data_IF_033294990881
#
_entry.id   IF_033294990881
#
_cell.length_a   1.000
_cell.length_b   1.000
_cell.length_c   1.000
_cell.angle_alpha   90.00
_cell.angle_beta   90.00
_cell.angle_gamma   90.00
#
_symmetry.space_group_name_H-M   'P 1'
#
loop_
_entity.id
_entity.type
_entity.pdbx_description
1 polymer ?
#
# COMPACT_ATOMS: atom_id res chain seq x y z
N UNK A 1 -4.03 -44.23 8.95
CA UNK A 1 -4.35 -42.61 9.61
C UNK A 1 -3.15 -42.03 8.84
N UNK A 2 -2.81 -41.97 7.40
CA UNK A 2 -1.56 -40.92 7.22
C UNK A 2 -1.74 -40.13 6.10
N UNK A 3 -3.22 -39.64 5.87
CA UNK A 3 -3.49 -39.08 4.50
C UNK A 3 -3.68 -37.68 5.81
N UNK A 4 -4.45 -37.52 7.02
CA UNK A 4 -4.77 -36.53 7.30
C UNK A 4 -3.54 -35.44 7.91
N UNK A 5 -2.15 -35.55 7.61
CA UNK A 5 -1.06 -35.12 8.42
C UNK A 5 -0.38 -34.42 6.58
N UNK A 6 -1.05 -34.50 5.56
CA UNK A 6 -0.25 -34.67 4.43
C UNK A 6 -0.98 -32.89 4.42
N UNK A 7 -2.53 -32.88 4.44
CA UNK A 7 -3.53 -31.56 3.94
C UNK A 7 -2.93 -30.81 4.99
N UNK A 8 -2.88 -31.00 6.42
CA UNK A 8 -2.20 -30.00 7.18
C UNK A 8 -0.69 -28.99 7.01
N UNK A 9 0.15 -29.73 6.31
CA UNK A 9 1.44 -29.19 5.77
C UNK A 9 0.89 -28.38 4.45
N UNK A 10 -0.05 -28.72 3.85
CA UNK A 10 -0.47 -27.78 2.57
C UNK A 10 -1.19 -26.46 2.65
N UNK A 11 -1.48 -26.52 3.81
CA UNK A 11 -2.53 -25.14 4.60
C UNK A 11 -1.81 -24.72 5.01
N UNK A 12 -0.55 -25.33 5.46
CA UNK A 12 0.61 -24.26 6.03
C UNK A 12 1.45 -23.64 5.11
N UNK A 13 1.96 -23.87 3.74
CA UNK A 13 2.42 -23.59 3.01
C UNK A 13 1.81 -22.18 2.02
N UNK A 14 0.20 -22.57 2.70
CA UNK A 14 -0.76 -21.73 1.74
C UNK A 14 -1.07 -20.55 2.83
N UNK A 15 -0.71 -20.58 4.00
CA UNK A 15 -0.53 -19.26 4.70
C UNK A 15 0.62 -18.10 3.33
N UNK A 16 0.53 -17.84 2.38
CA UNK A 16 1.23 -17.20 1.37
C UNK A 16 0.86 -15.54 1.67
N UNK A 17 2.10 -15.02 1.77
CA UNK A 17 1.90 -13.46 1.25
C UNK A 17 0.90 -13.13 0.63
N UNK A 18 -0.24 -12.52 1.39
CA UNK A 18 -1.26 -11.95 0.53
C UNK A 18 -0.66 -10.91 -0.15
N UNK A 19 -1.13 -10.89 -1.46
CA UNK A 19 -0.58 -9.42 -2.71
C UNK A 19 -1.09 -8.03 -2.02
N UNK A 20 -0.30 -7.23 -1.92
CA UNK A 20 -0.45 -6.07 -1.25
C UNK A 20 -0.89 -5.22 -2.31
N UNK A 21 -2.19 -4.09 -2.25
CA UNK A 21 -2.30 -2.77 -3.01
C UNK A 21 -0.93 -1.81 -2.97
N UNK A 22 0.24 -1.60 -4.12
CA UNK A 22 1.18 -0.66 -3.69
C UNK A 22 0.72 0.73 -5.30
N UNK A 23 0.76 1.56 -4.46
CA UNK A 23 0.89 3.15 -5.49
C UNK A 23 2.73 3.38 -5.87
N UNK A 24 3.20 3.38 -7.11
CA UNK A 24 3.96 4.37 -7.29
C UNK A 24 4.42 5.78 -7.57
N UNK A 25 4.57 6.86 -6.87
CA UNK A 25 4.40 7.96 -7.55
C UNK A 25 5.59 8.21 -8.59
N UNK A 26 5.51 8.96 -9.68
CA UNK A 26 6.80 9.77 -10.44
C UNK A 26 6.14 10.90 -11.01
N UNK A 27 7.75 11.68 -10.97
CA UNK A 27 7.63 13.15 -11.47
C UNK A 27 7.80 13.52 -13.19
N UNK A 28 7.19 12.26 -13.73
CA UNK A 28 7.48 12.20 -14.99
C UNK A 28 6.60 11.02 -15.89
N UNK A 29 5.81 11.63 -17.40
CA UNK A 29 4.88 11.28 -17.67
C UNK A 29 5.45 9.73 -18.17
N UNK A 30 6.55 9.45 -18.14
CA UNK A 30 7.55 7.70 -18.46
C UNK A 30 7.45 7.23 -17.53
N UNK A 31 7.30 7.75 -16.59
CA UNK A 31 7.41 6.82 -15.01
C UNK A 31 8.88 6.34 -15.00
N UNK A 32 9.76 7.08 -15.10
CA UNK A 32 11.43 6.87 -15.30
C UNK A 32 11.99 6.98 -13.89
N UNK A 33 11.74 7.76 -12.78
CA UNK A 33 11.82 8.29 -12.03
C UNK A 33 11.06 8.42 -10.53
N UNK A 34 10.83 7.16 -9.53
CA UNK A 34 9.81 6.99 -8.96
C UNK A 34 10.32 8.00 -7.80
N UNK A 35 9.31 8.60 -7.41
CA UNK A 35 9.42 9.69 -6.28
C UNK A 35 8.76 9.47 -4.40
N UNK A 36 8.17 8.58 -4.85
CA UNK A 36 7.67 7.52 -3.05
C UNK A 36 6.55 6.26 -3.81
N UNK A 37 6.92 5.55 -3.00
CA UNK A 37 6.11 4.09 -3.21
C UNK A 37 5.32 3.62 -1.70
N UNK A 38 3.97 3.63 -2.05
CA UNK A 38 3.21 3.04 -0.83
C UNK A 38 2.28 1.71 -0.93
N UNK A 39 2.17 0.86 0.28
CA UNK A 39 1.28 -0.14 0.31
C UNK A 39 0.47 0.30 1.04
N UNK A 40 -0.65 -0.41 0.67
CA UNK A 40 -2.49 -0.16 0.97
C UNK A 40 -2.88 -1.78 1.79
N UNK A 41 -2.58 -2.11 3.01
CA UNK A 41 -3.14 -3.08 2.91
C UNK A 41 -4.88 -3.25 2.33
N UNK A 42 -5.68 -4.33 2.09
CA UNK A 42 -7.08 -4.59 2.07
C UNK A 42 -7.95 -4.05 3.23
N UNK A 43 -8.66 -3.88 3.11
CA UNK A 43 -9.84 -3.49 4.49
C UNK A 43 -10.02 -1.98 4.76
N UNK A 44 -10.07 -2.03 6.39
CA UNK A 44 -10.53 -0.80 6.95
C UNK A 44 -9.55 -0.89 8.23
N UNK A 45 -8.99 -0.08 8.28
CA UNK A 45 -8.17 0.09 9.23
C UNK A 45 -8.41 1.73 10.03
N UNK A 46 -8.30 1.78 11.49
CA UNK A 46 -9.03 2.58 12.05
C UNK A 46 -7.76 3.42 12.80
N UNK A 47 -7.12 4.98 12.94
CA UNK A 47 -5.65 5.29 13.89
C UNK A 47 -6.89 6.22 14.15
N UNK A 48 -6.82 6.01 15.52
CA UNK A 48 -7.94 7.44 16.16
C UNK A 48 -9.03 8.38 15.68
N UNK A 49 -9.36 9.54 15.47
CA UNK A 49 -10.05 9.94 14.49
C UNK A 49 -10.40 10.05 12.88
N UNK A 50 -8.91 9.50 12.33
CA UNK A 50 -9.18 9.12 11.01
C UNK A 50 -9.28 7.29 10.76
N UNK A 51 -10.16 6.93 9.51
CA UNK A 51 -10.22 5.51 9.18
C UNK A 51 -9.94 5.56 7.84
N UNK A 52 -9.00 4.33 7.20
CA UNK A 52 -9.03 4.62 5.97
C UNK A 52 -9.49 3.04 5.46
N UNK A 53 -10.41 3.51 4.84
CA UNK A 53 -10.74 1.79 3.54
C UNK A 53 -9.84 1.44 2.31
N UNK A 54 -8.82 0.55 2.13
CA UNK A 54 -8.52 0.36 0.76
C UNK A 54 -9.09 -0.76 0.22
N UNK A 55 -9.80 -1.11 -0.81
CA UNK A 55 -10.16 -1.97 -1.74
C UNK A 55 -9.88 -2.05 -2.84
N UNK A 56 -9.95 -3.30 -3.75
CA UNK A 56 -9.66 -3.87 -5.03
C UNK A 56 -11.40 -4.20 -5.50
N UNK A 57 -11.58 -3.66 -6.57
CA UNK A 57 -12.74 -4.58 -7.08
C UNK A 57 -12.55 -4.30 -8.90
N UNK A 58 -12.14 -5.66 -9.61
CA UNK A 58 -11.83 -5.95 -10.47
C UNK A 58 -10.40 -5.27 -10.81
N UNK A 59 -10.13 -4.26 -11.86
CA UNK A 59 -9.05 -3.31 -12.28
C UNK A 59 -8.85 -2.32 -11.71
N UNK A 60 -9.55 -2.31 -10.62
CA UNK A 60 -9.97 -0.71 -9.81
C UNK A 60 -9.43 -1.20 -8.15
N UNK A 61 -8.58 0.01 -7.82
CA UNK A 61 -8.31 -0.19 -6.21
C UNK A 61 -8.43 1.14 -6.05
N UNK A 62 -9.27 1.22 -4.70
CA UNK A 62 -10.12 2.32 -4.31
C UNK A 62 -9.20 2.71 -2.49
N UNK A 63 -8.80 3.85 -2.72
CA UNK A 63 -8.63 4.43 -0.81
C UNK A 63 -9.55 5.35 -0.42
N UNK A 64 -10.05 5.37 0.43
CA UNK A 64 -11.12 6.02 0.76
C UNK A 64 -10.62 6.59 2.50
N UNK A 65 -10.60 7.72 2.47
CA UNK A 65 -10.31 8.31 4.39
C UNK A 65 -11.90 8.56 4.75
N UNK A 66 -12.38 8.18 5.79
CA UNK A 66 -13.40 8.34 7.26
C UNK A 66 -12.70 9.58 8.17
N UNK A 67 -13.20 10.50 8.42
CA UNK A 67 -12.91 11.54 9.24
C UNK A 67 -14.16 11.64 10.77
N UNK A 68 -13.84 11.69 11.63
CA UNK A 68 -14.61 11.89 13.05
C UNK A 68 -14.81 10.52 13.90
N UNK A 69 -14.95 9.72 12.96
CA UNK A 69 -15.96 7.97 13.10
C UNK A 69 -15.07 6.95 13.86
N UNK A 70 -13.90 7.10 13.35
CA UNK A 70 -13.10 5.79 14.02
C UNK A 70 -13.60 4.57 12.98
N UNK A 71 -14.61 4.76 12.37
CA UNK A 71 -15.08 3.46 11.42
C UNK A 71 -15.13 3.49 9.78
N UNK A 72 -14.83 3.16 9.17
CA UNK A 72 -15.31 3.08 7.36
C UNK A 72 -16.79 2.78 7.35
N UNK A 73 -17.40 3.50 8.34
CA UNK A 73 -18.77 3.65 7.56
C UNK A 73 -19.51 4.99 7.07
N UNK A 74 -20.92 5.38 6.11
CA UNK A 74 -20.92 6.15 5.94
C UNK A 74 -20.19 7.16 5.07
N UNK A 75 -20.53 8.28 4.69
CA UNK A 75 -19.37 9.38 3.61
C UNK A 75 -18.34 9.24 3.81
N UNK A 76 -17.04 8.65 2.93
CA UNK A 76 -16.30 8.97 2.51
C UNK A 76 -15.68 10.36 2.44
N UNK A 77 -14.86 11.26 2.80
CA UNK A 77 -14.23 12.49 3.39
C UNK A 77 -13.63 12.40 1.85
N UNK A 78 -12.51 11.99 1.10
CA UNK A 78 -12.21 11.61 0.25
C UNK A 78 -12.01 9.94 -0.60
N UNK A 79 -12.30 9.88 -1.54
CA UNK A 79 -12.38 8.91 -2.50
C UNK A 79 -11.17 8.84 -3.65
N UNK A 80 -10.05 8.10 -3.59
CA UNK A 80 -9.01 8.21 -4.75
C UNK A 80 -8.97 7.02 -5.11
N UNK A 81 -9.34 6.99 -6.27
CA UNK A 81 -9.65 5.68 -7.64
C UNK A 81 -8.30 5.41 -8.15
N UNK A 82 -7.70 4.31 -8.27
CA UNK A 82 -6.38 3.89 -9.35
C UNK A 82 -6.86 2.52 -9.84
N UNK A 83 -6.43 3.15 -11.05
CA UNK A 83 -6.80 1.71 -12.17
C UNK A 83 -5.25 0.97 -12.03
N UNK A 84 -5.41 -0.26 -11.87
CA UNK A 84 -4.41 -1.42 -11.65
C UNK A 84 -4.07 -1.94 -13.17
N UNK A 85 -2.68 -2.31 -12.97
CA UNK A 85 -2.05 -2.30 -14.67
C UNK A 85 -1.73 -1.79 -15.42
N UNK A 86 -2.10 -0.36 -14.81
CA UNK A 86 -2.12 1.12 -15.85
C UNK A 86 -0.45 1.43 -16.30
N UNK A 87 -0.44 1.59 -17.51
CA UNK A 87 0.66 2.27 -17.72
C UNK A 87 0.66 3.76 -17.01
N UNK A 88 2.38 4.15 -17.10
CA UNK A 88 2.47 5.76 -15.80
C UNK A 88 1.31 6.57 -16.52
N UNK A 89 0.57 6.65 -15.61
CA UNK A 89 -0.99 7.10 -15.52
C UNK A 89 -0.63 8.94 -14.87
N UNK A 90 -1.26 10.09 -15.16
CA UNK A 90 -1.29 10.80 -14.54
C UNK A 90 -2.78 10.78 -13.32
N UNK A 91 -1.83 11.45 -12.53
CA UNK A 91 -2.56 11.22 -10.85
C UNK A 91 -3.70 12.54 -10.84
N UNK A 92 -4.40 12.65 -11.14
CA UNK A 92 -6.35 13.30 -11.31
C UNK A 92 -5.93 14.57 -10.11
N UNK A 93 -5.41 16.09 -10.68
CA UNK A 93 -5.37 16.86 -9.64
C UNK A 93 -4.39 17.01 -8.78
N UNK A 94 -2.85 16.31 -9.39
CA UNK A 94 -1.90 16.17 -8.75
C UNK A 94 -0.71 17.23 -9.82
N UNK A 95 -1.41 18.00 -10.40
CA UNK A 95 -0.28 18.37 -11.90
C UNK A 95 0.97 17.74 -12.44
N UNK A 96 2.00 17.66 -12.21
CA UNK A 96 3.10 16.62 -12.85
C UNK A 96 3.42 15.19 -12.34
N UNK A 97 2.77 14.79 -11.52
CA UNK A 97 2.01 13.34 -10.98
C UNK A 97 1.72 12.48 -11.85
N UNK A 98 2.39 11.56 -11.41
CA UNK A 98 2.05 10.13 -12.36
C UNK A 98 2.42 8.99 -11.43
N UNK A 99 1.38 7.99 -11.69
CA UNK A 99 1.70 6.86 -11.24
C UNK A 99 1.55 5.16 -11.82
N UNK A 100 2.15 4.31 -11.23
CA UNK A 100 1.93 3.13 -11.08
C UNK A 100 1.00 2.80 -10.38
N UNK A 101 -0.16 2.07 -10.32
CA UNK A 101 -0.94 1.08 -9.18
C UNK A 101 -0.95 -0.27 -9.89
N UNK A 102 -0.34 -1.39 -8.94
CA UNK A 102 -0.59 -3.29 -8.88
C UNK A 102 -0.70 -3.30 -7.63
N UNK A 103 -0.87 -4.85 -7.34
CA UNK A 103 -0.59 -5.96 -6.58
C UNK A 103 0.20 -6.64 -6.81
N UNK A 104 1.09 -6.68 -5.35
CA UNK A 104 2.26 -7.55 -5.29
C UNK A 104 2.86 -7.68 -3.76
N UNK A 105 4.39 -8.25 -4.22
CA UNK A 105 4.21 -8.78 -2.43
C UNK A 105 5.45 -8.05 -2.62
N UNK A 106 6.28 -7.22 -3.63
CA UNK A 106 7.33 -5.92 -3.79
C UNK A 106 6.90 -4.76 -4.29
N UNK A 107 7.40 -3.98 -3.39
CA UNK A 107 7.56 -2.87 -4.18
C UNK A 107 8.04 -2.87 -5.21
N UNK A 108 8.24 -2.25 -6.68
CA UNK A 108 8.94 -1.84 -7.70
C UNK A 108 8.93 -0.42 -8.48
N UNK A 109 9.69 0.45 -8.42
CA UNK A 109 11.40 0.17 -8.12
C UNK A 109 11.69 -0.59 -6.93
N UNK A 110 12.38 -1.59 -6.66
CA UNK A 110 13.04 -1.98 -5.10
C UNK A 110 13.80 -0.57 -4.21
N UNK A 111 13.56 -0.74 -3.15
CA UNK A 111 14.73 0.17 -2.44
C UNK A 111 16.05 0.48 -2.80
N UNK A 112 16.64 1.28 -3.02
CA UNK A 112 17.94 1.66 -3.12
C UNK A 112 18.45 2.25 -1.82
N UNK A 113 19.91 2.37 -2.08
CA UNK A 113 20.86 2.79 -0.75
C UNK A 113 20.20 3.98 0.02
N UNK A 114 19.97 5.13 -0.74
CA UNK A 114 19.36 6.34 -0.42
C UNK A 114 18.20 6.57 -0.64
N UNK A 115 17.39 5.74 -0.05
CA UNK A 115 15.77 5.65 0.11
C UNK A 115 14.79 5.49 1.17
N UNK A 116 14.54 6.42 1.85
CA UNK A 116 14.03 6.44 3.16
C UNK A 116 12.85 5.52 3.13
N UNK A 117 12.89 3.88 3.74
CA UNK A 117 11.70 3.44 3.88
C UNK A 117 10.92 3.69 5.70
N UNK A 118 9.71 3.87 5.57
CA UNK A 118 8.76 4.03 6.91
C UNK A 118 7.96 2.91 6.58
N UNK A 119 7.70 2.45 7.50
CA UNK A 119 6.73 1.31 7.81
C UNK A 119 6.14 2.12 8.98
N UNK A 120 4.52 1.52 8.63
CA UNK A 120 3.62 2.14 9.99
C UNK A 120 2.66 0.80 9.82
N UNK A 121 2.63 0.26 11.22
CA UNK A 121 1.72 -0.71 11.96
C UNK A 121 0.45 0.20 12.66
N UNK A 122 -0.62 -0.83 12.56
CA UNK A 122 -1.81 -0.25 13.19
C UNK A 122 -1.47 -0.47 14.74
N UNK A 123 -1.11 -1.33 15.20
CA UNK A 123 -0.80 -1.25 16.43
C UNK A 123 -0.13 -0.62 17.09
N UNK A 124 0.48 -0.70 18.57
CA UNK A 124 1.83 -0.26 19.52
C UNK A 124 2.50 -1.32 19.13
N UNK A 125 3.11 -2.57 18.46
CA UNK A 125 3.93 -3.73 18.40
C UNK A 125 4.00 -3.45 16.54
N UNK A 126 5.31 -4.09 16.26
CA UNK A 126 5.85 -4.37 14.66
C UNK A 126 4.96 -5.26 14.41
N UNK A 127 3.90 -6.13 14.86
CA UNK A 127 3.39 -7.13 14.62
C UNK A 127 1.25 -6.48 13.75
N UNK A 128 1.02 -7.35 12.89
CA UNK A 128 0.06 -7.48 12.32
C UNK A 128 -0.15 -6.18 10.98
N UNK A 129 -1.25 -6.06 10.91
CA UNK A 129 -1.40 -5.36 9.68
C UNK A 129 -0.86 -4.04 9.71
N UNK A 130 0.30 -3.48 8.51
CA UNK A 130 0.63 -2.59 8.30
C UNK A 130 0.83 -2.10 7.22
N UNK A 131 1.51 -0.55 6.72
CA UNK A 131 1.80 -0.14 5.55
C UNK A 131 3.11 0.38 5.32
N UNK A 132 3.71 -0.08 3.83
CA UNK A 132 4.89 0.54 3.85
C UNK A 132 5.31 1.72 3.10
N UNK A 133 5.78 2.76 3.59
CA UNK A 133 5.81 3.68 2.34
C UNK A 133 7.43 3.78 1.91
N UNK A 134 7.96 4.11 0.78
CA UNK A 134 9.40 4.60 0.47
C UNK A 134 9.01 5.87 -0.28
N UNK A 135 10.43 6.72 0.42
CA UNK A 135 10.55 8.22 -0.45
C UNK A 135 11.98 7.93 -1.43
N UNK A 136 12.15 8.20 -2.18
CA UNK A 136 12.82 7.91 -3.05
C UNK A 136 14.33 9.25 -3.37
N UNK A 137 15.80 8.88 -3.34
CA UNK A 137 16.29 9.64 -3.20
C UNK A 137 16.13 11.16 -2.65
N UNK A 138 15.69 10.42 -1.01
CA UNK A 138 15.66 11.32 0.00
C UNK A 138 17.14 11.14 0.71
N UNK A 139 17.66 10.57 1.09
CA UNK A 139 18.65 10.25 1.59
C UNK A 139 18.32 9.63 3.17
N UNK A 140 19.27 8.74 3.88
CA UNK A 140 18.72 8.39 5.20
C UNK A 140 18.50 9.95 6.04
N UNK A 141 17.93 10.05 6.74
CA UNK A 141 17.25 11.15 7.83
C UNK A 141 17.39 9.87 9.03
N UNK A 142 18.65 10.21 9.92
CA UNK A 142 18.51 9.19 11.38
C UNK A 142 16.96 10.26 12.29
N UNK A 143 16.79 9.41 12.94
CA UNK A 143 15.45 9.83 13.72
C UNK A 143 16.48 10.00 14.78
N UNK A 144 16.37 11.52 15.22
CA UNK A 144 17.31 12.27 16.66
C UNK A 144 16.21 11.46 17.20
N UNK A 145 17.18 10.45 18.48
CA UNK A 145 16.16 9.72 19.36
C UNK A 145 16.40 10.82 20.57
#
# INVERSE_FOLDING_TARGET
MQSFLLLALLSLFAASQADVFIITTYNSSDCTFASKSQSYPTGCFSIGPLSNQNSIDGNTASVKSFLGSGSCGGNAATTLNYTLGAVCTALINGGNIYYKAYTGRTISPAPGPNDQITENYVGSGCGGTGSAVITYNTGCTAKDS
#
